data_IF_457469996286
#
_entry.id   IF_457469996286
#
_cell.length_a   1.000
_cell.length_b   1.000
_cell.length_c   1.000
_cell.angle_alpha   90.00
_cell.angle_beta   90.00
_cell.angle_gamma   90.00
#
_symmetry.space_group_name_H-M   'P 1'
#
loop_
_entity.id
_entity.type
_entity.pdbx_description
1 polymer ?
#
# COMPACT_ATOMS: atom_id res chain seq x y z
N UNK A 1 -13.86 -30.98 4.00
CA UNK A 1 -12.67 -29.88 4.54
C UNK A 1 -11.52 -30.07 4.21
N UNK A 2 -11.06 -30.08 2.87
CA UNK A 2 -9.63 -29.33 2.44
C UNK A 2 -8.91 -28.57 3.85
N UNK A 3 -8.12 -28.77 4.48
CA UNK A 3 -7.28 -28.77 4.91
C UNK A 3 -6.40 -27.29 4.18
N UNK A 4 -6.84 -26.42 3.77
CA UNK A 4 -6.02 -25.31 3.00
C UNK A 4 -4.87 -25.50 4.13
N UNK A 5 -3.74 -25.99 3.81
CA UNK A 5 -2.30 -25.82 4.42
C UNK A 5 -2.06 -24.52 4.35
N UNK A 6 -2.14 -23.88 5.38
CA UNK A 6 -1.78 -22.41 4.52
C UNK A 6 -0.21 -22.55 4.30
N UNK A 7 -0.15 -21.99 2.98
CA UNK A 7 0.71 -22.06 2.17
C UNK A 7 1.78 -21.07 2.71
N UNK A 8 3.17 -21.94 3.53
CA UNK A 8 4.34 -21.42 3.71
C UNK A 8 4.77 -20.99 2.40
N UNK A 9 4.53 -19.91 1.78
CA UNK A 9 5.34 -19.57 0.41
C UNK A 9 5.80 -17.99 0.53
N UNK A 10 5.31 -17.28 1.47
CA UNK A 10 5.99 -15.56 1.60
C UNK A 10 6.27 -15.53 2.98
N UNK A 11 7.97 -15.52 3.34
CA UNK A 11 8.64 -15.24 4.48
C UNK A 11 8.14 -13.75 4.43
N UNK A 12 7.86 -13.51 5.97
CA UNK A 12 7.26 -12.33 6.35
C UNK A 12 7.95 -10.92 5.82
N UNK A 13 9.13 -11.02 5.76
CA UNK A 13 10.20 -10.55 5.96
C UNK A 13 10.49 -10.22 3.95
N UNK A 14 9.75 -11.23 3.54
CA UNK A 14 9.88 -11.34 2.01
C UNK A 14 8.57 -10.09 1.23
N UNK A 15 7.26 -10.66 1.86
CA UNK A 15 6.22 -10.09 1.79
C UNK A 15 6.48 -8.36 2.40
N UNK A 16 6.98 -8.00 3.44
CA UNK A 16 7.22 -6.49 4.04
C UNK A 16 8.23 -5.67 3.13
N UNK A 17 9.22 -6.12 2.58
CA UNK A 17 9.98 -6.20 1.72
C UNK A 17 9.63 -5.79 0.21
N UNK A 18 8.84 -6.72 -0.32
CA UNK A 18 7.91 -6.62 -1.66
C UNK A 18 7.00 -5.32 -1.39
N UNK A 19 6.63 -4.87 -0.10
CA UNK A 19 5.15 -3.79 -0.17
C UNK A 19 6.50 -2.53 -0.17
N UNK A 20 7.27 -2.75 0.61
CA UNK A 20 8.27 -1.59 0.26
C UNK A 20 9.08 -1.21 -0.61
N UNK A 21 9.07 -1.99 -1.81
CA UNK A 21 9.31 -1.77 -3.19
C UNK A 21 8.26 -1.57 -3.86
N UNK A 22 7.07 -1.98 -3.88
CA UNK A 22 5.97 -1.40 -4.34
C UNK A 22 5.93 -0.09 -4.49
N UNK A 23 5.48 0.11 -2.76
CA UNK A 23 5.81 1.82 -2.65
C UNK A 23 7.01 3.37 -3.51
N UNK A 24 8.00 2.31 -3.44
CA UNK A 24 9.23 2.94 -4.06
C UNK A 24 8.78 3.03 -5.95
N UNK A 25 8.01 2.12 -6.09
CA UNK A 25 7.95 1.44 -7.62
C UNK A 25 6.72 2.83 -8.24
N UNK A 26 5.98 2.98 -7.15
CA UNK A 26 4.67 3.89 -7.57
C UNK A 26 4.86 5.03 -7.73
N UNK A 27 6.30 5.57 -6.53
CA UNK A 27 7.15 6.74 -6.67
C UNK A 27 7.73 7.26 -7.88
N UNK A 28 7.50 6.01 -9.38
CA UNK A 28 8.23 6.35 -9.90
C UNK A 28 9.45 5.98 -10.10
N UNK A 29 10.21 5.66 -9.00
CA UNK A 29 11.78 5.46 -9.07
C UNK A 29 11.92 3.83 -9.30
N UNK A 30 12.23 3.69 -10.64
CA UNK A 30 12.34 2.64 -11.31
C UNK A 30 13.92 1.43 -10.55
N UNK A 31 14.53 2.29 -9.97
CA UNK A 31 15.87 2.15 -10.11
C UNK A 31 16.85 2.17 -8.41
N UNK A 32 16.70 1.08 -7.92
CA UNK A 32 16.96 1.13 -6.29
C UNK A 32 18.12 1.01 -6.14
N UNK A 33 18.66 2.14 -5.54
CA UNK A 33 20.18 2.27 -5.34
C UNK A 33 20.42 1.71 -3.84
N UNK A 34 21.84 1.26 -3.11
CA UNK A 34 21.82 1.05 -1.39
C UNK A 34 21.48 2.22 -0.83
N UNK A 35 20.96 3.82 -1.00
CA UNK A 35 20.61 4.74 -0.15
C UNK A 35 18.61 4.34 0.01
N UNK A 36 18.56 3.85 -0.86
CA UNK A 36 16.75 3.28 -1.25
C UNK A 36 16.57 1.98 -0.20
N UNK A 37 17.84 1.01 -0.94
CA UNK A 37 17.81 -0.45 -0.16
C UNK A 37 18.11 -0.89 1.17
N UNK A 38 18.59 0.40 2.09
CA UNK A 38 18.90 0.02 3.52
C UNK A 38 17.37 0.30 4.14
N UNK A 39 17.08 1.62 3.94
CA UNK A 39 15.74 2.24 4.54
C UNK A 39 14.34 1.27 4.42
N UNK A 40 14.39 0.81 3.21
CA UNK A 40 13.58 0.07 3.02
C UNK A 40 13.37 -1.52 3.19
N UNK A 41 14.93 -1.77 3.31
CA UNK A 41 15.31 -3.37 4.23
C UNK A 41 14.76 -3.49 5.65
N UNK A 42 15.56 -2.11 6.18
CA UNK A 42 15.17 -1.79 7.94
C UNK A 42 13.92 -1.44 8.08
N UNK A 43 12.96 -0.68 7.41
CA UNK A 43 11.23 -1.05 7.81
C UNK A 43 10.74 -2.24 7.73
N UNK A 44 11.43 -2.86 6.68
CA UNK A 44 10.86 -4.16 6.02
C UNK A 44 11.15 -5.44 7.75
N UNK A 45 11.97 -5.23 8.00
CA UNK A 45 13.09 -6.25 9.28
C UNK A 45 11.90 -5.46 10.23
N UNK A 46 12.11 -3.91 10.85
CA UNK A 46 10.81 -4.23 11.77
C UNK A 46 9.74 -4.34 11.92
N UNK A 47 8.91 -4.44 10.54
CA UNK A 47 7.60 -5.35 10.38
C UNK A 47 7.88 -6.87 10.56
N UNK A 48 9.09 -7.41 10.09
CA UNK A 48 8.50 -9.12 10.04
C UNK A 48 9.28 -9.62 11.22
N UNK A 49 9.78 -9.06 12.15
CA UNK A 49 10.95 -9.70 13.68
C UNK A 49 10.39 -9.03 14.66
N UNK A 50 8.68 -9.25 14.48
CA UNK A 50 8.35 -9.19 15.85
C UNK A 50 8.03 -10.46 16.37
N UNK A 51 7.72 -10.18 17.93
CA UNK A 51 7.62 -11.44 18.68
C UNK A 51 6.66 -12.60 18.71
N UNK A 52 5.32 -12.15 18.09
CA UNK A 52 4.33 -12.56 17.40
C UNK A 52 4.42 -13.25 16.46
N UNK A 53 5.11 -12.31 15.00
CA UNK A 53 5.74 -13.19 14.30
C UNK A 53 6.90 -14.28 14.30
N UNK A 54 7.25 -14.43 15.17
CA UNK A 54 8.58 -15.56 15.51
C UNK A 54 7.91 -16.58 16.38
N UNK A 55 6.83 -16.18 16.95
CA UNK A 55 6.45 -17.70 17.69
C UNK A 55 5.43 -17.97 17.25
N UNK A 56 4.62 -17.26 15.87
CA UNK A 56 4.12 -17.60 14.70
C UNK A 56 5.02 -18.99 14.12
N UNK A 57 5.61 -18.58 13.98
CA UNK A 57 7.21 -19.05 13.08
C UNK A 57 7.53 -20.62 13.64
N UNK A 58 7.69 -20.31 15.10
CA UNK A 58 7.88 -21.77 15.56
C UNK A 58 6.37 -22.58 15.78
N UNK A 59 5.22 -22.08 15.89
CA UNK A 59 4.01 -22.86 15.80
C UNK A 59 3.79 -23.13 14.83
N UNK A 60 4.13 -22.60 13.56
CA UNK A 60 3.84 -23.59 12.15
C UNK A 60 5.33 -24.08 11.63
N UNK A 61 6.54 -24.16 12.52
CA UNK A 61 7.31 -25.13 12.37
C UNK A 61 6.82 -26.24 13.44
N UNK A 62 5.83 -26.34 14.36
CA UNK A 62 5.78 -27.32 14.83
C UNK A 62 6.13 -27.63 16.26
N UNK A 63 7.00 -26.32 16.24
CA UNK A 63 8.21 -26.09 17.73
C UNK A 63 7.62 -25.69 18.96
N UNK A 64 6.39 -25.35 18.77
CA UNK A 64 5.75 -25.14 19.76
C UNK A 64 5.01 -25.92 20.75
N UNK A 65 5.11 -26.42 22.11
CA UNK A 65 4.44 -25.17 22.93
C UNK A 65 5.95 -25.14 24.35
N UNK A 66 6.13 -23.51 24.76
CA UNK A 66 6.55 -23.32 25.84
C UNK A 66 5.78 -23.34 26.94
N UNK A 67 4.83 -24.57 27.01
CA UNK A 67 3.65 -25.23 27.95
C UNK A 67 3.47 -26.66 27.81
N UNK A 68 4.27 -27.21 29.20
CA UNK A 68 4.31 -28.60 29.47
C UNK A 68 2.66 -28.99 29.01
N UNK A 69 1.81 -28.78 29.80
CA UNK A 69 0.47 -28.84 29.93
C UNK A 69 -0.12 -28.86 28.67
N UNK A 70 -0.18 -27.77 27.46
CA UNK A 70 -0.74 -27.74 26.57
C UNK A 70 -0.12 -29.24 25.51
N UNK A 71 1.18 -29.44 25.47
CA UNK A 71 2.06 -30.43 25.00
C UNK A 71 1.35 -32.10 25.21
N UNK A 72 0.77 -31.82 26.67
CA UNK A 72 0.04 -33.31 27.19
C UNK A 72 -1.22 -33.52 26.66
N UNK A 73 -1.83 -32.97 26.94
CA UNK A 73 -3.72 -32.26 26.22
C UNK A 73 -3.65 -32.96 24.89
N UNK A 74 -2.79 -32.61 23.98
CA UNK A 74 -2.58 -32.71 22.70
C UNK A 74 -2.46 -34.48 22.14
N UNK A 75 -2.36 -35.21 23.33
CA UNK A 75 -1.75 -36.62 23.25
C UNK A 75 -3.08 -37.57 23.17
N UNK A 76 -4.62 -36.98 23.35
CA UNK A 76 -5.67 -37.53 23.59
C UNK A 76 -6.45 -36.92 22.32
N UNK A 77 -6.01 -37.59 21.23
CA UNK A 77 -6.72 -36.95 20.35
C UNK A 77 -8.19 -37.99 19.51
N UNK A 78 -9.19 -38.08 19.91
CA UNK A 78 -9.79 -38.27 19.34
C UNK A 78 -10.90 -37.95 18.25
N UNK A 79 -10.35 -38.32 17.21
CA UNK A 79 -10.91 -38.24 15.76
C UNK A 79 -12.69 -38.15 15.85
N UNK A 80 -13.33 -37.21 14.92
CA UNK A 80 -14.52 -36.68 14.92
C UNK A 80 -15.00 -36.52 13.40
N UNK A 81 -15.14 -37.04 12.43
CA UNK A 81 -15.01 -36.93 11.05
C UNK A 81 -16.51 -35.96 10.57
N UNK A 82 -16.34 -35.09 10.13
CA UNK A 82 -17.44 -34.10 9.89
C UNK A 82 -17.98 -34.65 8.75
N UNK A 83 -19.64 -34.23 8.58
CA UNK A 83 -20.51 -34.20 7.52
C UNK A 83 -20.28 -33.20 6.88
N UNK A 84 -20.92 -33.42 5.41
CA UNK A 84 -20.68 -33.09 4.19
C UNK A 84 -21.91 -31.84 4.21
N UNK A 85 -21.39 -30.48 3.51
CA UNK A 85 -22.65 -29.82 3.42
C UNK A 85 -23.15 -29.89 1.80
N UNK A 86 -24.69 -29.77 1.77
CA UNK A 86 -25.47 -29.70 0.26
C UNK A 86 -25.11 -28.31 -0.40
N UNK A 87 -25.01 -28.34 -1.45
CA UNK A 87 -25.04 -27.27 -2.37
C UNK A 87 -26.62 -27.45 -3.47
N UNK A 88 -26.88 -26.35 -3.36
CA UNK A 88 -28.02 -25.96 -4.50
C UNK A 88 -28.21 -24.68 -4.53
N UNK A 89 -29.18 -23.90 -5.85
CA UNK A 89 -28.81 -22.92 -6.73
C UNK A 89 -29.79 -21.86 -6.64
N UNK A 90 -28.66 -21.08 -7.63
CA UNK A 90 -29.74 -20.07 -7.83
C UNK A 90 -29.87 -18.70 -7.91
N UNK A 91 -29.59 -17.84 -7.95
CA UNK A 91 -30.47 -16.59 -8.20
C UNK A 91 -30.12 -15.30 -9.70
N UNK A 92 -30.80 -14.86 -9.90
CA UNK A 92 -30.81 -14.48 -11.83
C UNK A 92 -30.18 -12.79 -10.95
N UNK A 93 -29.30 -12.66 -12.43
CA UNK A 93 -28.22 -11.89 -12.47
C UNK A 93 -29.14 -10.79 -12.54
N UNK A 94 -29.35 -9.63 -11.49
CA UNK A 94 -29.60 -7.96 -11.55
C UNK A 94 -28.85 -7.19 -12.65
N UNK A 95 -29.61 -6.60 -13.66
CA UNK A 95 -29.21 -5.17 -14.31
C UNK A 95 -28.02 -4.69 -13.46
N UNK A 96 -26.65 -4.31 -14.62
CA UNK A 96 -25.70 -3.78 -14.18
C UNK A 96 -25.87 -2.48 -14.75
N UNK A 97 -25.66 -1.26 -14.01
CA UNK A 97 -25.07 -0.12 -13.79
C UNK A 97 -23.56 0.53 -15.15
N UNK A 98 -24.06 0.64 -15.92
CA UNK A 98 -22.75 0.69 -16.76
C UNK A 98 -22.34 2.39 -16.59
N UNK A 99 -21.08 2.98 -16.12
CA UNK A 99 -20.37 4.16 -15.68
C UNK A 99 -19.92 4.86 -16.91
N UNK A 100 -20.11 6.57 -16.95
CA UNK A 100 -19.93 7.10 -17.76
C UNK A 100 -18.18 7.30 -17.16
N UNK A 101 -17.61 7.03 -18.54
CA UNK A 101 -16.07 6.86 -18.42
C UNK A 101 -15.47 8.17 -18.80
N UNK A 102 -16.02 9.56 -19.20
CA UNK A 102 -15.81 11.11 -19.45
C UNK A 102 -16.68 11.66 -19.10
N UNK A 103 -16.20 13.02 -19.19
CA UNK A 103 -17.06 14.37 -18.68
C UNK A 103 -18.08 14.85 -19.27
N UNK A 104 -18.01 14.59 -20.56
CA UNK A 104 -19.04 14.99 -21.84
C UNK A 104 -20.10 13.59 -21.89
N UNK A 105 -19.79 12.73 -21.14
CA UNK A 105 -20.96 11.36 -21.05
C UNK A 105 -21.51 11.71 -19.50
N UNK A 106 -20.79 12.26 -18.59
CA UNK A 106 -21.50 12.55 -17.28
C UNK A 106 -22.58 13.78 -17.50
N UNK A 107 -22.17 14.42 -18.63
CA UNK A 107 -22.92 15.91 -18.83
C UNK A 107 -24.37 15.73 -19.86
N UNK A 108 -24.19 14.58 -20.55
CA UNK A 108 -24.96 14.15 -21.16
C UNK A 108 -25.77 13.48 -20.87
N UNK A 109 -25.74 12.49 -19.63
CA UNK A 109 -26.52 11.66 -18.72
C UNK A 109 -27.30 13.04 -17.78
N UNK A 110 -25.95 14.09 -17.36
CA UNK A 110 -26.75 14.89 -16.51
C UNK A 110 -27.88 15.90 -17.09
N UNK A 111 -27.83 16.05 -18.51
CA UNK A 111 -28.77 16.68 -19.08
C UNK A 111 -30.02 16.04 -19.75
N UNK A 112 -29.85 14.64 -19.78
CA UNK A 112 -31.13 13.62 -20.01
C UNK A 112 -31.85 13.51 -18.79
N UNK A 113 -31.57 13.63 -17.17
CA UNK A 113 -31.73 13.38 -15.97
C UNK A 113 -32.68 14.68 -15.82
N UNK A 114 -31.83 16.16 -16.35
CA UNK A 114 -32.45 17.45 -15.88
C UNK A 114 -33.81 17.47 -17.23
N UNK A 115 -33.63 16.97 -18.54
CA UNK A 115 -34.93 17.01 -19.27
C UNK A 115 -35.99 16.52 -19.07
N UNK A 116 -35.60 15.10 -18.37
CA UNK A 116 -36.74 14.08 -17.66
C UNK A 116 -37.43 15.14 -16.74
N UNK A 117 -36.88 15.32 -15.63
CA UNK A 117 -37.10 16.00 -15.00
C UNK A 117 -38.28 17.44 -15.04
N UNK A 118 -37.74 18.11 -16.41
CA UNK A 118 -38.50 19.32 -16.28
C UNK A 118 -39.60 19.18 -17.09
N UNK A 119 -39.75 17.31 -18.05
CA UNK A 119 -40.59 16.98 -18.56
C UNK A 119 -42.05 16.56 -17.88
N UNK A 120 -41.85 15.54 -16.83
CA UNK A 120 -42.41 15.50 -15.63
C UNK A 120 -44.06 15.74 -15.31
N UNK A 121 -44.77 16.01 -15.89
CA UNK A 121 -46.33 16.40 -15.94
C UNK A 121 -47.27 14.87 -15.18
N UNK A 122 -47.53 15.15 -14.18
CA UNK A 122 -48.30 14.22 -13.30
C UNK A 122 -48.43 12.81 -13.12
N UNK A 123 -47.37 12.21 -13.36
CA UNK A 123 -46.89 10.44 -12.95
C UNK A 123 -45.83 10.26 -11.77
N UNK A 124 -45.71 9.00 -11.52
CA UNK A 124 -45.37 8.73 -9.88
C UNK A 124 -43.69 9.05 -9.92
N UNK A 125 -42.96 10.05 -9.02
CA UNK A 125 -41.73 10.69 -8.59
C UNK A 125 -40.68 9.65 -8.74
N UNK A 126 -40.63 8.15 -8.71
CA UNK A 126 -39.94 7.38 -8.80
C UNK A 126 -38.90 7.34 -9.86
N UNK A 127 -39.09 8.09 -10.88
CA UNK A 127 -38.19 8.19 -11.68
C UNK A 127 -37.23 9.03 -11.33
N UNK A 128 -37.67 10.31 -10.85
CA UNK A 128 -36.87 10.96 -10.13
C UNK A 128 -35.71 10.87 -8.85
N UNK A 129 -36.34 10.39 -8.10
CA UNK A 129 -35.38 9.82 -6.95
C UNK A 129 -34.10 8.93 -7.53
N UNK A 130 -34.72 7.77 -8.50
CA UNK A 130 -33.78 7.18 -9.57
C UNK A 130 -32.62 7.86 -9.84
N UNK A 131 -33.14 9.40 -10.34
CA UNK A 131 -31.94 9.98 -11.22
C UNK A 131 -30.77 10.66 -10.06
N UNK A 132 -31.54 10.68 -9.00
CA UNK A 132 -31.03 11.73 -7.88
C UNK A 132 -29.95 10.72 -7.37
N UNK A 133 -30.44 9.70 -6.95
CA UNK A 133 -29.65 8.12 -6.30
C UNK A 133 -28.51 7.89 -7.12
N UNK A 134 -28.86 8.19 -8.82
CA UNK A 134 -27.72 7.72 -9.40
C UNK A 134 -26.78 8.97 -8.93
N UNK A 135 -27.20 10.23 -9.41
CA UNK A 135 -26.46 11.70 -8.72
C UNK A 135 -25.52 11.53 -7.46
N UNK A 136 -25.66 10.84 -6.42
CA UNK A 136 -25.55 10.54 -4.99
C UNK A 136 -24.36 9.76 -5.28
N UNK A 137 -24.79 8.61 -5.68
CA UNK A 137 -23.26 7.13 -6.23
C UNK A 137 -22.43 7.81 -6.96
N UNK A 138 -22.56 8.28 -7.88
CA UNK A 138 -21.23 9.09 -9.02
C UNK A 138 -20.34 10.10 -8.42
N UNK A 139 -21.24 11.12 -7.18
CA UNK A 139 -20.64 11.93 -6.24
C UNK A 139 -20.14 11.50 -5.54
N UNK A 140 -20.38 9.97 -4.62
CA UNK A 140 -19.27 9.37 -3.70
C UNK A 140 -18.51 8.74 -4.51
N UNK A 141 -18.68 8.02 -5.55
CA UNK A 141 -17.38 7.52 -6.57
C UNK A 141 -16.06 8.40 -6.71
N UNK A 142 -16.91 9.86 -7.40
CA UNK A 142 -15.61 10.88 -7.90
C UNK A 142 -14.56 11.35 -6.44
N UNK A 143 -15.59 11.45 -5.39
CA UNK A 143 -15.03 11.83 -3.76
C UNK A 143 -13.99 10.96 -3.48
N UNK A 144 -13.90 9.38 -3.38
CA UNK A 144 -13.06 8.61 -3.40
C UNK A 144 -12.22 8.99 -4.43
N UNK A 145 -12.20 8.47 -5.88
CA UNK A 145 -11.19 8.48 -6.92
C UNK A 145 -10.23 9.92 -6.34
N UNK A 146 -10.80 11.18 -5.98
CA UNK A 146 -10.09 12.26 -5.22
C UNK A 146 -9.81 12.35 -4.64
N UNK A 147 -10.15 11.47 -3.53
CA UNK A 147 -9.21 11.30 -2.26
C UNK A 147 -8.30 10.33 -2.02
N UNK A 148 -8.02 9.26 -3.41
CA UNK A 148 -6.89 8.72 -3.81
C UNK A 148 -6.01 9.12 -4.45
N UNK A 149 -6.37 9.93 -5.63
CA UNK A 149 -5.69 11.31 -6.24
C UNK A 149 -4.95 12.09 -5.36
N UNK A 150 -5.32 12.46 -3.99
CA UNK A 150 -4.91 13.33 -3.52
C UNK A 150 -4.05 12.78 -2.78
N UNK A 151 -4.12 11.38 -2.23
CA UNK A 151 -3.05 10.85 -0.98
C UNK A 151 -1.71 10.42 -2.06
N UNK A 152 -1.75 10.36 -3.19
CA UNK A 152 -0.98 10.13 -4.48
C UNK A 152 0.26 11.16 -4.33
N UNK A 153 -1.03 12.39 -4.83
CA UNK A 153 0.15 13.91 -4.89
C UNK A 153 0.90 13.88 -3.70
N UNK A 154 0.34 14.07 -2.16
CA UNK A 154 0.73 13.96 -1.31
C UNK A 154 2.50 13.10 -1.11
N UNK A 155 2.23 12.06 -1.75
CA UNK A 155 3.28 10.87 -1.55
C UNK A 155 4.60 11.61 -2.39
N UNK A 156 3.99 11.70 -3.85
CA UNK A 156 4.67 12.49 -4.75
C UNK A 156 5.74 13.93 -4.37
N UNK A 157 4.24 14.59 -3.46
CA UNK A 157 5.19 16.22 -2.89
C UNK A 157 6.03 15.48 -1.72
N UNK A 158 6.14 14.81 -0.47
CA UNK A 158 7.19 14.14 0.18
C UNK A 158 8.58 13.28 -0.52
N UNK A 159 8.22 12.18 -1.67
CA UNK A 159 9.34 11.75 -2.72
C UNK A 159 10.06 13.47 -3.04
N UNK A 160 9.71 14.34 -3.59
CA UNK A 160 10.14 14.56 -3.93
C UNK A 160 10.91 15.78 -3.04
N UNK A 161 10.41 15.86 -1.77
CA UNK A 161 11.31 16.60 -0.97
C UNK A 161 12.69 16.17 -0.70
N UNK A 162 12.57 14.46 0.12
CA UNK A 162 13.73 13.95 0.11
C UNK A 162 14.74 13.81 -1.05
N UNK A 163 14.54 14.07 -2.53
CA UNK A 163 15.03 13.69 -3.19
C UNK A 163 15.29 15.52 -3.29
N UNK A 164 14.61 16.58 -3.12
CA UNK A 164 15.45 17.48 -3.31
C UNK A 164 16.35 18.05 -2.26
N UNK A 165 16.40 17.43 -0.99
CA UNK A 165 17.35 17.46 0.55
C UNK A 165 18.03 16.50 -0.04
N UNK A 166 18.41 15.54 -0.19
CA UNK A 166 19.65 14.82 -1.28
C UNK A 166 20.41 15.63 -2.22
N UNK A 167 19.95 15.89 -3.15
CA UNK A 167 20.05 16.77 -3.93
C UNK A 167 21.13 18.47 -3.24
N UNK A 168 20.12 19.02 -2.57
CA UNK A 168 20.84 20.12 -1.78
C UNK A 168 22.65 19.85 -1.15
N UNK A 169 22.34 18.52 -0.18
CA UNK A 169 23.65 17.99 0.58
C UNK A 169 24.36 17.41 0.05
N UNK A 170 24.33 17.01 -1.93
CA UNK A 170 25.68 16.89 -2.58
C UNK A 170 25.98 17.76 -3.13
N UNK A 171 25.40 18.78 -3.65
CA UNK A 171 25.46 20.17 -4.16
C UNK A 171 26.33 20.62 -3.01
N UNK A 172 26.50 21.01 -1.71
CA UNK A 172 26.83 21.45 -0.37
C UNK A 172 28.08 21.16 -0.03
N UNK A 173 28.25 19.08 -0.50
CA UNK A 173 29.52 18.43 -0.31
C UNK A 173 30.59 18.94 -1.60
N UNK A 174 29.71 19.21 -3.02
CA UNK A 174 30.70 19.84 -4.06
C UNK A 174 31.20 20.86 -3.86
N UNK A 175 30.49 21.74 -3.39
CA UNK A 175 31.06 23.31 -2.83
C UNK A 175 32.16 23.38 -1.95
N UNK A 176 31.85 22.28 -0.44
CA UNK A 176 33.18 22.29 0.47
C UNK A 176 34.46 21.02 0.25
N UNK A 177 33.82 20.30 -1.16
CA UNK A 177 35.32 19.33 -1.89
C UNK A 177 35.39 20.00 -3.08
N UNK A 178 35.68 21.37 -2.69
CA UNK A 178 36.42 22.18 -3.85
C UNK A 178 37.61 21.68 -4.14
N UNK A 179 38.79 21.84 -5.46
CA UNK A 179 40.11 21.42 -4.87
C UNK A 179 41.05 22.22 -3.85
N UNK A 180 41.41 21.93 -3.03
CA UNK A 180 41.96 22.69 -1.91
C UNK A 180 43.03 23.17 -2.29
N UNK A 181 42.41 24.76 -1.90
CA UNK A 181 43.48 25.62 -2.12
C UNK A 181 45.09 25.56 -1.92
N UNK A 182 46.34 26.10 -2.62
CA UNK A 182 47.60 26.23 -1.88
C UNK A 182 47.91 26.54 -0.65
N UNK A 183 46.48 27.20 -0.48
CA UNK A 183 46.95 27.79 0.88
C UNK A 183 46.37 27.13 1.89
N UNK A 184 45.18 26.25 2.26
CA UNK A 184 44.99 25.09 2.83
C UNK A 184 46.26 24.05 2.42
N UNK A 185 46.69 24.05 1.52
CA UNK A 185 47.81 22.63 1.88
C UNK A 185 48.64 23.20 2.62
N UNK A 186 49.25 24.19 2.82
CA UNK A 186 50.08 25.22 3.26
C UNK A 186 49.92 24.78 5.08
N UNK A 187 48.99 25.48 4.83
CA UNK A 187 48.51 25.72 6.34
C UNK A 187 48.55 24.03 7.03
N UNK A 188 48.36 22.89 6.46
CA UNK A 188 48.17 21.26 6.96
C UNK A 188 49.34 20.60 7.07
N UNK A 189 50.50 21.47 6.04
CA UNK A 189 51.69 21.33 6.19
C UNK A 189 52.81 22.15 7.41
N UNK A 190 52.47 22.96 7.88
CA UNK A 190 52.82 23.43 8.45
C UNK A 190 52.09 23.41 10.08
N UNK A 191 51.08 23.04 10.05
CA UNK A 191 50.70 22.00 11.24
C UNK A 191 51.55 20.84 11.71
N UNK A 192 51.55 19.78 10.58
CA UNK A 192 52.32 18.90 10.91
C UNK A 192 53.63 19.16 11.40
N UNK A 193 54.51 20.25 10.93
CA UNK A 193 56.24 20.32 11.37
C UNK A 193 56.06 21.30 12.59
N UNK A 194 55.02 21.74 13.45
CA UNK A 194 54.87 21.89 14.68
C UNK A 194 54.62 20.95 15.88
N UNK A 195 54.45 19.88 15.39
CA UNK A 195 54.53 18.35 16.47
C UNK A 195 55.57 17.82 16.66
N UNK A 196 57.04 18.00 16.79
CA UNK A 196 57.80 17.64 15.91
C UNK A 196 58.98 18.57 17.30
#
# INVERSE_FOLDING_TARGET
MTSFLPSMQHSILKKAYGQQIENIMRAHIIHITKDDFFPAFYAAFNIAMTESNIQGGFQGAGLLPFDPKSVISTLDLKLKTPTPPSSCPGTAQPWVSQTPNNPTEAMSQSTFIKTRISRHQNSSPTSIYAAVDQFTKGASQIMHQLALLKAENQNLQQANEVLSKRWRVRKTRLRQGGSLSQQEAQDLQDKRDVVH
#
